data_IF_321266120927
#
_entry.id   IF_321266120927
#
_cell.length_a   1.000
_cell.length_b   1.000
_cell.length_c   1.000
_cell.angle_alpha   90.00
_cell.angle_beta   90.00
_cell.angle_gamma   90.00
#
_symmetry.space_group_name_H-M   'P 1'
#
loop_
_entity.id
_entity.type
_entity.pdbx_description
1 polymer ?
#
# COMPACT_ATOMS: atom_id res chain seq x y z
N UNK A 1 -0.79 8.08 -6.88
CA UNK A 1 -1.71 7.17 -6.55
C UNK A 1 -0.89 5.82 -6.60
N UNK A 2 -0.94 5.00 -5.54
CA UNK A 2 -0.60 3.91 -5.43
C UNK A 2 -0.96 2.53 -4.91
N UNK A 3 -1.18 2.01 -5.97
CA UNK A 3 -2.30 0.78 -5.60
C UNK A 3 -1.39 -0.57 -5.41
N UNK A 4 -1.95 -1.51 -4.26
CA UNK A 4 -1.36 -2.51 -3.62
C UNK A 4 -2.57 -3.92 -2.88
N UNK A 5 -2.22 -4.29 -2.66
CA UNK A 5 -3.13 -5.15 -1.36
C UNK A 5 -2.70 -4.83 0.12
N UNK A 6 -1.44 -4.65 0.45
CA UNK A 6 -1.22 -3.87 1.35
C UNK A 6 -1.33 -5.27 2.64
N UNK A 7 -0.56 -6.00 2.62
CA UNK A 7 -0.97 -7.78 3.53
C UNK A 7 0.28 -8.10 4.36
N UNK A 8 0.55 -7.09 5.10
CA UNK A 8 0.61 -6.23 5.76
C UNK A 8 1.30 -5.16 5.39
N UNK A 9 1.08 -3.73 5.94
CA UNK A 9 1.38 -2.55 5.79
C UNK A 9 2.62 -2.79 6.41
N UNK A 10 3.95 -2.38 6.19
CA UNK A 10 5.42 -2.51 6.42
C UNK A 10 6.10 -1.05 5.81
N UNK A 11 6.99 -0.88 6.29
CA UNK A 11 8.04 0.11 6.07
C UNK A 11 8.68 0.32 4.56
N UNK A 12 8.42 -0.83 3.84
CA UNK A 12 8.54 -0.63 2.30
C UNK A 12 7.53 -0.25 1.83
N UNK A 13 6.46 -0.31 2.36
CA UNK A 13 5.03 0.56 1.88
C UNK A 13 5.06 2.10 2.18
N UNK A 14 5.84 2.24 3.59
CA UNK A 14 5.91 3.26 4.26
C UNK A 14 7.09 4.40 3.67
N UNK A 15 7.78 3.70 2.87
CA UNK A 15 9.23 4.19 1.83
C UNK A 15 8.45 4.74 0.73
N UNK A 16 8.09 4.03 0.19
CA UNK A 16 7.12 3.97 -1.27
C UNK A 16 6.38 5.32 -1.05
N UNK A 17 5.04 5.58 -0.36
CA UNK A 17 4.75 6.83 -0.50
C UNK A 17 5.34 7.79 0.14
N UNK A 18 6.40 7.84 1.28
CA UNK A 18 7.23 8.89 1.66
C UNK A 18 8.16 9.37 -0.16
N UNK A 19 8.31 8.83 -1.09
CA UNK A 19 8.84 9.43 -2.38
C UNK A 19 7.74 10.79 -2.42
N UNK A 20 6.73 10.05 -2.61
CA UNK A 20 5.78 11.21 -3.20
C UNK A 20 5.50 11.98 -2.20
N UNK A 21 5.30 11.98 -0.62
CA UNK A 21 5.31 12.81 0.32
C UNK A 21 6.58 13.73 0.37
N UNK A 22 7.72 13.40 0.56
CA UNK A 22 8.88 13.88 0.57
C UNK A 22 9.31 15.42 -0.55
N UNK A 23 8.33 14.77 -1.92
CA UNK A 23 8.40 15.82 -3.03
C UNK A 23 6.62 16.43 -3.22
N UNK A 24 6.49 17.09 -1.78
CA UNK A 24 5.09 17.53 -1.48
C UNK A 24 4.26 17.17 -2.17
N UNK A 25 3.89 16.00 -2.61
CA UNK A 25 2.56 15.34 -2.93
C UNK A 25 1.56 14.89 -2.08
N UNK A 26 0.35 14.72 -2.39
CA UNK A 26 -0.41 13.96 -2.06
C UNK A 26 -0.89 12.69 -2.22
N UNK A 27 -1.44 12.34 -1.38
CA UNK A 27 -1.38 10.73 -1.95
C UNK A 27 -2.61 10.03 -1.64
N UNK A 28 -3.08 9.53 -2.75
CA UNK A 28 -4.01 8.49 -3.05
C UNK A 28 -3.59 6.68 -2.72
N UNK A 29 -3.63 6.25 -1.73
CA UNK A 29 -3.70 4.88 -1.84
C UNK A 29 -4.83 3.96 -1.89
N UNK A 30 -4.79 3.05 -2.71
CA UNK A 30 -6.11 2.30 -3.22
C UNK A 30 -5.46 1.00 -2.60
N UNK A 31 -6.61 0.40 -2.20
CA UNK A 31 -6.65 -1.24 -1.75
C UNK A 31 -7.66 -1.85 -2.76
N UNK A 32 -6.61 -3.07 -3.13
CA UNK A 32 -7.34 -3.92 -4.04
C UNK A 32 -8.38 -5.07 -3.48
N UNK A 33 -9.47 -5.12 -3.30
CA UNK A 33 -10.47 -5.94 -2.88
C UNK A 33 -10.38 -8.09 -3.33
N UNK A 34 -9.31 -7.88 -2.92
CA UNK A 34 -9.21 -9.55 -3.44
C UNK A 34 -9.46 -10.42 -2.03
N UNK A 35 -10.09 -12.03 -2.80
CA UNK A 35 -10.46 -12.72 -1.84
C UNK A 35 -9.34 -13.56 -0.77
N UNK A 36 -9.94 -12.90 0.34
CA UNK A 36 -9.02 -13.98 1.30
C UNK A 36 -8.41 -14.75 1.04
N UNK A 37 -7.41 -15.49 1.14
CA UNK A 37 -6.37 -16.43 0.91
C UNK A 37 -5.20 -16.86 2.13
N UNK A 38 -4.19 -17.48 1.23
CA UNK A 38 -3.43 -18.11 2.41
C UNK A 38 -2.06 -16.37 1.69
N UNK A 39 -2.16 -16.06 1.01
CA UNK A 39 -1.02 -14.88 0.39
C UNK A 39 -2.21 -13.34 0.65
N UNK A 40 -2.96 -13.14 0.87
CA UNK A 40 -4.23 -12.27 1.46
C UNK A 40 -4.57 -12.28 2.35
N UNK A 41 -4.26 -12.97 3.66
CA UNK A 41 -5.38 -13.67 4.91
C UNK A 41 -6.29 -12.51 5.73
N UNK A 42 -6.18 -11.16 5.25
CA UNK A 42 -7.08 -10.19 5.78
C UNK A 42 -7.68 -9.46 4.44
N UNK A 43 -9.31 -9.05 4.71
CA UNK A 43 -10.03 -8.66 4.20
C UNK A 43 -9.76 -7.19 3.67
N UNK A 44 -10.13 -6.45 2.44
CA UNK A 44 -9.52 -5.06 1.94
C UNK A 44 -10.54 -3.86 3.51
N UNK A 45 -11.44 -4.35 3.91
CA UNK A 45 -12.23 -3.84 5.14
C UNK A 45 -10.70 -3.90 6.53
N UNK A 46 -10.52 -4.90 7.02
CA UNK A 46 -9.51 -4.71 7.65
C UNK A 46 -8.16 -4.21 7.57
N UNK A 47 -7.64 -4.39 6.05
CA UNK A 47 -6.42 -3.48 5.66
C UNK A 47 -6.91 -1.78 5.64
N UNK A 48 -8.16 -1.73 5.05
CA UNK A 48 -8.24 -0.15 5.62
C UNK A 48 -8.67 0.36 7.01
N UNK A 49 -8.81 -0.52 7.97
CA UNK A 49 -8.38 0.15 9.31
C UNK A 49 -7.38 0.27 9.65
N UNK A 50 -6.16 -0.92 9.23
CA UNK A 50 -4.85 -1.31 9.75
C UNK A 50 -3.57 0.21 9.09
N UNK A 51 -4.33 0.37 7.89
CA UNK A 51 -3.82 1.77 7.40
C UNK A 51 -4.17 3.20 7.79
N UNK A 52 -5.71 3.08 8.03
CA UNK A 52 -6.26 4.20 8.81
C UNK A 52 -5.90 4.72 10.31
N UNK A 53 -5.27 3.56 10.64
CA UNK A 53 -4.36 3.72 12.36
C UNK A 53 -3.03 3.92 12.12
N UNK A 54 -2.44 3.05 10.95
CA UNK A 54 -0.46 3.38 10.75
C UNK A 54 -0.48 4.82 10.33
N UNK A 55 -1.08 5.45 9.55
CA UNK A 55 -1.27 6.76 8.80
C UNK A 55 -2.59 7.71 9.49
N UNK A 56 -2.48 7.86 10.45
CA UNK A 56 -3.96 8.50 10.67
C UNK A 56 -3.37 9.98 10.69
N UNK A 57 -1.98 10.09 11.12
CA UNK A 57 -1.81 12.30 11.29
C UNK A 57 -1.81 12.62 9.87
N UNK A 58 -1.16 11.48 9.03
CA UNK A 58 -0.72 12.24 7.55
C UNK A 58 -2.78 12.08 6.67
N UNK A 59 -3.75 11.49 7.57
CA UNK A 59 -4.74 11.32 6.83
C UNK A 59 -5.45 12.74 7.21
N UNK A 60 -5.16 13.09 8.54
CA UNK A 60 -6.11 14.15 9.50
C UNK A 60 -5.24 15.24 8.88
N UNK A 61 -4.11 15.52 8.29
CA UNK A 61 -3.21 16.75 7.57
C UNK A 61 -4.07 16.74 6.11
N UNK A 62 -4.44 15.99 5.58
CA UNK A 62 -5.04 15.76 4.12
C UNK A 62 -4.04 15.60 3.40
N UNK A 63 -3.00 14.66 3.60
CA UNK A 63 -1.79 14.40 2.71
C UNK A 63 -2.35 13.15 2.42
N UNK A 64 -2.90 12.47 2.93
CA UNK A 64 -3.60 10.72 2.28
C UNK A 64 -4.90 10.38 2.67
N UNK A 65 -5.41 9.99 1.24
CA UNK A 65 -6.31 9.49 1.69
C UNK A 65 -6.15 7.99 0.83
N UNK A 66 -7.24 7.42 1.60
CA UNK A 66 -7.29 5.78 1.05
C UNK A 66 -8.50 5.33 0.74
N UNK A 67 -9.13 4.51 -0.43
CA UNK A 67 -9.67 4.13 -0.46
C UNK A 67 -9.77 2.61 -1.04
N UNK A 68 -11.18 1.96 -1.45
CA UNK A 68 -11.24 0.09 -1.40
C UNK A 68 -11.36 0.57 -3.01
N UNK A 69 -10.65 -0.28 -3.93
CA UNK A 69 -10.95 -0.60 -5.33
C UNK A 69 -11.43 -1.97 -5.46
N UNK A 70 -12.13 -2.21 -7.12
CA UNK A 70 -12.37 -3.66 -6.45
C UNK A 70 -10.81 -4.29 -7.59
N UNK A 71 -10.67 -5.70 -7.31
CA UNK A 71 -9.55 -6.47 -8.11
C UNK A 71 -9.53 -6.05 -9.42
N UNK A 72 -8.39 -5.30 -10.02
CA UNK A 72 -7.64 -4.50 -11.29
C UNK A 72 -6.95 -5.88 -11.86
N UNK A 73 -7.10 -5.87 -13.51
CA UNK A 73 -5.74 -6.94 -14.23
C UNK A 73 -5.13 -5.49 -14.67
N UNK A 74 -5.45 -4.54 -15.25
CA UNK A 74 -4.46 -3.56 -15.68
C UNK A 74 -4.72 -2.28 -15.14
N UNK A 75 -3.48 -1.42 -15.47
CA UNK A 75 -3.68 -0.35 -15.59
C UNK A 75 -3.95 0.71 -17.10
N UNK A 76 -4.52 1.79 -17.11
CA UNK A 76 -4.25 1.87 -19.00
C UNK A 76 -4.42 3.56 -18.74
N UNK A 77 -3.30 4.20 -19.62
CA UNK A 77 -2.90 5.66 -19.49
C UNK A 77 -2.97 6.21 -21.14
N UNK A 78 -3.59 6.78 -21.76
CA UNK A 78 -3.65 7.53 -22.78
C UNK A 78 -2.63 9.17 -22.85
N UNK A 79 -2.81 9.81 -23.89
CA UNK A 79 -1.85 10.42 -24.43
C UNK A 79 -2.58 12.27 -23.60
N UNK A 80 -1.93 12.86 -23.18
CA UNK A 80 -2.57 14.10 -22.82
C UNK A 80 -3.39 13.90 -21.59
N UNK A 81 -3.25 13.27 -20.35
CA UNK A 81 -4.10 12.80 -19.66
C UNK A 81 -3.37 13.70 -17.88
N UNK A 82 -2.35 14.80 -17.83
CA UNK A 82 -1.93 15.43 -17.12
C UNK A 82 -1.53 15.09 -16.08
N UNK A 83 -0.64 13.52 -15.89
CA UNK A 83 0.21 12.89 -14.79
C UNK A 83 0.93 12.47 -15.63
N UNK A 84 2.08 12.09 -14.68
CA UNK A 84 3.52 11.28 -14.78
C UNK A 84 3.12 10.00 -14.30
N UNK A 85 3.80 8.93 -14.82
CA UNK A 85 3.63 7.27 -14.53
C UNK A 85 5.44 7.41 -13.57
N UNK A 86 5.47 7.17 -12.53
CA UNK A 86 6.73 7.68 -11.61
C UNK A 86 7.13 5.88 -10.96
N UNK A 87 8.11 5.28 -11.53
CA UNK A 87 8.49 4.30 -10.57
C UNK A 87 9.60 4.37 -9.69
N UNK A 88 9.41 4.19 -8.47
CA UNK A 88 10.71 4.34 -7.58
C UNK A 88 10.90 2.96 -6.95
N UNK A 89 12.29 2.88 -7.26
CA UNK A 89 13.26 1.91 -6.91
C UNK A 89 14.50 2.31 -5.46
N UNK A 90 13.73 1.22 -4.70
CA UNK A 90 14.00 1.21 -3.37
C UNK A 90 15.53 0.70 -3.37
N UNK A 91 16.16 1.40 -2.63
CA UNK A 91 17.63 0.85 -1.68
C UNK A 91 17.52 -1.06 -1.28
N UNK A 92 18.72 -1.75 -1.84
CA UNK A 92 18.55 -2.94 -1.26
C UNK A 92 18.17 -3.09 0.43
N UNK A 93 18.28 -2.54 1.48
CA UNK A 93 17.15 -3.08 2.30
C UNK A 93 16.28 -2.39 2.87
N UNK A 94 15.43 -1.77 1.82
CA UNK A 94 14.24 -1.48 1.33
C UNK A 94 13.64 -2.74 1.41
N UNK A 95 13.90 -2.79 -0.17
CA UNK A 95 14.03 -3.92 -1.24
C UNK A 95 13.93 -5.43 -0.44
N UNK A 96 14.39 -5.83 0.50
CA UNK A 96 14.71 -7.11 1.19
C UNK A 96 13.40 -6.76 2.12
N UNK A 97 12.43 -5.61 2.60
CA UNK A 97 11.16 -6.10 3.61
C UNK A 97 9.93 -6.55 2.63
N UNK A 98 9.73 -7.65 3.00
CA UNK A 98 8.63 -8.20 2.33
C UNK A 98 7.44 -8.94 3.33
N UNK A 99 6.17 -8.25 2.71
CA UNK A 99 4.96 -8.75 2.98
C UNK A 99 5.04 -10.29 3.03
N UNK A 100 5.73 -11.10 2.31
CA UNK A 100 5.36 -12.37 2.64
C UNK A 100 6.39 -12.93 3.63
N UNK A 101 7.45 -12.34 4.43
CA UNK A 101 8.36 -12.50 5.64
C UNK A 101 7.56 -12.43 6.57
N UNK A 102 7.19 -11.15 6.54
CA UNK A 102 6.18 -10.71 7.24
C UNK A 102 4.80 -11.78 8.07
N UNK A 103 4.28 -12.01 6.71
CA UNK A 103 2.61 -12.86 7.06
C UNK A 103 3.80 -14.45 7.66
N UNK A 104 4.67 -14.78 7.46
CA UNK A 104 5.36 -16.07 8.04
C UNK A 104 5.35 -15.98 8.90
N UNK A 105 6.81 -14.82 9.31
CA UNK A 105 6.72 -14.53 11.11
C UNK A 105 5.47 -14.48 11.62
N UNK A 106 4.82 -13.86 11.00
CA UNK A 106 2.91 -13.69 12.16
C UNK A 106 2.58 -15.28 12.59
N UNK A 107 2.66 -16.08 11.22
CA UNK A 107 1.92 -17.10 11.31
C UNK A 107 2.79 -18.40 12.41
N UNK A 108 4.56 -17.80 12.12
CA UNK A 108 5.10 -19.08 13.13
C UNK A 108 4.35 -18.61 14.30
N UNK A 109 4.38 -16.81 15.00
CA UNK A 109 3.89 -16.68 15.86
C UNK A 109 2.74 -16.78 16.91
N UNK A 110 1.87 -17.75 15.95
CA UNK A 110 0.52 -18.18 16.35
C UNK A 110 -0.25 -17.31 16.34
N UNK A 111 -0.42 -15.82 15.60
CA UNK A 111 -1.15 -14.74 15.37
C UNK A 111 -1.94 -14.44 14.29
N UNK A 112 -1.56 -15.55 13.35
CA UNK A 112 -2.18 -15.52 11.82
C UNK A 112 -3.45 -16.82 11.88
#
# INVERSE_FOLDING_TARGET
MFIGRWQPWHDGHRWLIDQALNDDKKVLLCIRDVPVSESNPWTADQILLNLGDALKDLIQEGRVRIIKIPDIESINIGRGVGYDVIEHVPPQEIHDISATKIREQIKQEGKL
#
